data_IF_293464460482
#
_entry.id   IF_293464460482
#
_cell.length_a   1.000
_cell.length_b   1.000
_cell.length_c   1.000
_cell.angle_alpha   90.00
_cell.angle_beta   90.00
_cell.angle_gamma   90.00
#
_symmetry.space_group_name_H-M   'P 1'
#
loop_
_entity.id
_entity.type
_entity.pdbx_description
1 polymer ?
#
# COMPACT_ATOMS: atom_id res chain seq x y z
N UNK A 1 3.98 -1.72 -5.06
CA UNK A 1 4.29 -3.38 -6.00
C UNK A 1 2.78 -3.87 -6.06
N UNK A 2 3.12 -4.86 -7.57
CA UNK A 2 2.20 -5.08 -8.33
C UNK A 2 1.78 -6.38 -7.26
N UNK A 3 0.18 -6.45 -7.65
CA UNK A 3 -0.24 -7.82 -6.55
C UNK A 3 -0.10 -9.04 -7.56
N UNK A 4 0.29 -10.23 -7.35
CA UNK A 4 0.91 -11.15 -8.13
C UNK A 4 -0.51 -12.30 -7.59
N UNK A 5 -0.93 -12.19 -6.46
CA UNK A 5 -1.58 -13.37 -5.75
C UNK A 5 -2.65 -13.03 -4.99
N UNK A 6 -4.30 -13.53 -4.77
CA UNK A 6 -4.90 -13.13 -3.57
C UNK A 6 -4.44 -13.00 -2.58
N UNK A 7 -3.41 -14.15 -1.83
CA UNK A 7 -2.70 -14.04 -0.92
C UNK A 7 -1.29 -13.01 0.02
N UNK A 8 -1.20 -12.10 -1.58
CA UNK A 8 -0.25 -10.91 -1.50
C UNK A 8 -0.97 -10.22 -0.17
N UNK A 9 -0.95 -8.92 0.70
CA UNK A 9 -1.01 -8.06 1.41
C UNK A 9 0.22 -6.88 2.13
N UNK A 10 0.00 -6.14 2.40
CA UNK A 10 0.66 -5.17 3.75
C UNK A 10 0.54 -6.19 4.77
N UNK A 11 -0.62 -6.18 4.62
CA UNK A 11 -0.98 -6.82 6.23
C UNK A 11 -2.03 -7.56 6.12
N UNK A 12 -1.56 -9.22 6.46
CA UNK A 12 -2.60 -9.59 7.37
C UNK A 12 -2.88 -10.02 8.48
N UNK A 13 -3.52 -9.66 9.30
CA UNK A 13 -4.23 -9.72 10.64
C UNK A 13 -4.68 -11.11 11.33
N UNK A 14 -4.29 -11.47 12.15
CA UNK A 14 -4.94 -12.76 12.93
C UNK A 14 -6.05 -12.09 13.94
N UNK A 15 -7.30 -12.53 13.87
CA UNK A 15 -8.38 -11.99 14.33
C UNK A 15 -8.81 -12.86 15.03
N UNK A 16 -8.09 -13.46 15.90
CA UNK A 16 -8.55 -14.85 16.86
C UNK A 16 -7.47 -15.66 17.34
N UNK A 17 -7.10 -15.26 18.92
CA UNK A 17 -6.05 -16.23 19.36
C UNK A 17 -5.98 -17.63 18.74
N UNK A 18 -7.53 -18.10 19.58
CA UNK A 18 -7.84 -19.52 19.41
C UNK A 18 -7.57 -20.15 18.08
N UNK A 19 -8.03 -19.31 16.56
CA UNK A 19 -7.76 -19.37 15.33
C UNK A 19 -6.69 -19.12 14.47
N UNK A 20 -5.43 -19.21 14.71
CA UNK A 20 -4.24 -18.61 14.15
C UNK A 20 -4.35 -19.04 12.60
N UNK A 21 -5.01 -19.93 12.39
CA UNK A 21 -5.14 -20.03 10.67
C UNK A 21 -6.06 -19.23 10.06
N UNK A 22 -7.00 -18.53 10.84
CA UNK A 22 -8.03 -17.26 10.77
C UNK A 22 -7.17 -15.98 10.22
N UNK A 23 -6.66 -16.49 9.06
CA UNK A 23 -5.76 -14.49 8.51
C UNK A 23 -6.69 -13.57 7.84
N UNK A 24 -6.65 -12.21 8.43
CA UNK A 24 -7.95 -11.74 7.31
C UNK A 24 -7.07 -10.88 6.64
N UNK A 25 -7.37 -10.45 5.73
CA UNK A 25 -6.88 -9.11 4.57
C UNK A 25 -7.71 -8.16 5.00
N UNK A 26 -6.98 -6.46 5.57
CA UNK A 26 -7.59 -5.92 5.68
C UNK A 26 -6.78 -4.66 5.27
N UNK A 27 -5.13 -4.45 4.75
CA UNK A 27 -4.24 -3.72 3.89
C UNK A 27 -3.79 -4.36 2.96
N UNK A 28 -4.40 -4.14 1.86
CA UNK A 28 -4.09 -5.25 0.79
C UNK A 28 -3.01 -4.70 -0.17
N UNK A 29 -2.97 -3.30 -0.47
CA UNK A 29 -1.86 -2.80 -1.55
C UNK A 29 -1.28 -0.82 -1.04
N UNK A 30 -0.28 -1.18 -0.86
CA UNK A 30 -0.06 0.58 -1.36
C UNK A 30 0.42 1.12 -2.57
N UNK A 31 -0.47 2.12 -2.92
CA UNK A 31 -0.24 2.92 -4.24
C UNK A 31 0.77 3.90 -3.94
N UNK A 32 1.74 4.49 -4.45
CA UNK A 32 2.77 5.40 -4.22
C UNK A 32 3.09 6.37 -5.69
N UNK A 33 2.79 7.44 -5.74
CA UNK A 33 3.39 8.71 -6.46
C UNK A 33 4.54 9.60 -5.74
N UNK A 34 5.50 9.85 -6.73
CA UNK A 34 6.64 10.91 -6.33
C UNK A 34 6.07 12.10 -7.42
N UNK A 35 5.64 13.23 -6.55
CA UNK A 35 5.10 14.79 -7.16
C UNK A 35 6.12 15.14 -6.90
N UNK A 36 7.10 16.35 -8.09
CA UNK A 36 7.56 17.19 -8.42
C UNK A 36 7.13 18.33 -9.39
N UNK A 37 7.00 18.95 -8.82
CA UNK A 37 6.54 20.46 -9.34
C UNK A 37 5.14 19.88 -9.97
N UNK A 38 4.76 19.90 -11.44
CA UNK A 38 3.31 19.08 -12.29
C UNK A 38 3.51 18.28 -12.78
N UNK A 39 5.08 17.08 -12.14
CA UNK A 39 4.84 15.82 -12.78
C UNK A 39 4.49 14.76 -11.84
N UNK A 40 3.75 13.80 -12.03
CA UNK A 40 4.14 12.88 -11.16
C UNK A 40 4.06 11.30 -11.69
N UNK A 41 5.48 10.91 -10.68
CA UNK A 41 5.68 9.58 -11.36
C UNK A 41 4.90 7.96 -10.32
N UNK A 42 4.67 7.39 -10.87
CA UNK A 42 4.28 6.34 -10.01
C UNK A 42 5.92 5.48 -9.26
N UNK A 43 5.84 5.11 -8.38
CA UNK A 43 6.95 4.59 -7.63
C UNK A 43 6.01 2.96 -7.91
N UNK A 44 7.16 2.08 -9.12
CA UNK A 44 6.48 0.59 -9.79
C UNK A 44 7.66 -0.01 -10.01
N UNK A 45 7.34 -1.04 -10.06
CA UNK A 45 9.07 -2.15 -10.58
C UNK A 45 9.48 -1.73 -12.13
N UNK A 46 9.04 -1.06 -12.65
CA UNK A 46 9.53 0.08 -13.60
C UNK A 46 11.60 1.02 -12.92
N UNK A 47 10.53 1.35 -11.55
CA UNK A 47 11.56 2.48 -10.87
C UNK A 47 12.21 1.49 -10.30
N UNK A 48 12.23 -0.07 -9.59
CA UNK A 48 12.99 -0.36 -8.38
C UNK A 48 14.60 -0.75 -9.27
N UNK A 49 14.91 -0.76 -8.14
CA UNK A 49 16.72 -0.62 -8.28
C UNK A 49 17.01 -2.38 -7.71
N UNK A 50 16.67 -2.20 -6.64
CA UNK A 50 17.08 -3.43 -5.82
C UNK A 50 15.95 -3.33 -4.44
N UNK A 51 15.97 -4.66 -4.28
CA UNK A 51 15.33 -5.73 -3.31
C UNK A 51 16.15 -5.79 -1.88
N UNK A 52 16.66 -5.36 -0.97
CA UNK A 52 16.81 -6.10 0.35
C UNK A 52 16.44 -6.34 1.30
N UNK A 53 16.67 -7.81 2.09
CA UNK A 53 15.77 -8.40 3.71
C UNK A 53 17.05 -7.81 4.69
N UNK A 54 16.50 -7.11 5.83
CA UNK A 54 17.45 -7.14 6.47
C UNK A 54 17.18 -8.05 7.73
N UNK A 55 18.66 -7.91 8.21
CA UNK A 55 18.69 -8.65 9.74
C UNK A 55 17.99 -8.48 10.50
N UNK A 56 16.93 -7.71 10.98
CA UNK A 56 15.71 -7.41 11.62
C UNK A 56 14.66 -8.40 11.25
N UNK A 57 14.68 -8.68 9.73
CA UNK A 57 13.13 -9.25 9.13
C UNK A 57 12.69 -8.40 8.06
N UNK A 58 13.07 -7.20 8.35
CA UNK A 58 12.14 -6.39 7.79
C UNK A 58 12.43 -6.08 6.18
N UNK A 59 11.74 -5.40 4.79
CA UNK A 59 11.99 -5.42 3.75
C UNK A 59 11.95 -4.58 3.43
N UNK A 60 13.25 -3.84 2.36
CA UNK A 60 13.96 -2.81 1.75
C UNK A 60 13.49 -2.80 0.41
N UNK A 61 12.63 -1.69 -0.50
CA UNK A 61 12.70 -1.93 -1.58
C UNK A 61 13.17 -0.51 -1.95
N UNK A 62 14.25 -0.31 -2.88
CA UNK A 62 15.23 0.71 -3.39
C UNK A 62 14.75 1.11 -4.91
N UNK A 63 14.33 2.39 -4.78
CA UNK A 63 13.31 2.53 -6.33
C UNK A 63 14.34 4.30 -6.36
N UNK A 64 14.78 4.20 -7.90
CA UNK A 64 15.30 5.26 -9.06
C UNK A 64 13.88 5.70 -9.73
N UNK A 65 13.55 7.39 -9.51
CA UNK A 65 12.27 7.89 -9.69
C UNK A 65 12.64 8.82 -10.61
N UNK A 66 11.63 8.62 -11.88
CA UNK A 66 12.16 10.38 -13.04
C UNK A 66 11.38 11.02 -12.28
N UNK A 67 12.03 12.24 -11.80
CA UNK A 67 11.23 13.45 -11.44
C UNK A 67 10.97 14.57 -13.06
N UNK A 68 11.37 14.08 -13.99
CA UNK A 68 10.98 15.20 -14.89
C UNK A 68 12.78 15.71 -15.66
N UNK A 69 12.63 16.38 -16.54
CA UNK A 69 13.85 17.10 -17.29
C UNK A 69 15.02 16.39 -17.04
N UNK A 70 15.13 14.97 -17.29
CA UNK A 70 16.46 14.58 -17.41
C UNK A 70 17.27 13.91 -15.94
N UNK A 71 16.25 14.56 -14.65
CA UNK A 71 16.59 14.41 -13.47
C UNK A 71 15.93 13.17 -12.35
N UNK A 72 15.96 12.50 -11.67
CA UNK A 72 15.70 11.28 -10.67
C UNK A 72 15.62 11.38 -9.24
N UNK A 73 15.07 10.84 -8.36
CA UNK A 73 15.20 10.89 -6.87
C UNK A 73 15.35 9.18 -6.64
N UNK A 74 16.06 9.38 -5.34
CA UNK A 74 16.24 7.70 -4.92
C UNK A 74 15.25 8.04 -3.57
N UNK A 75 14.15 6.99 -3.51
CA UNK A 75 13.64 6.12 -2.39
C UNK A 75 13.45 5.07 -2.13
N UNK A 76 13.35 4.57 -0.50
CA UNK A 76 13.45 4.00 -0.02
C UNK A 76 12.24 3.51 0.35
N UNK A 77 11.45 2.63 0.25
CA UNK A 77 10.41 1.99 0.72
C UNK A 77 11.01 0.68 1.86
N UNK A 78 10.60 1.03 3.29
CA UNK A 78 10.77 0.28 3.87
C UNK A 78 9.54 -0.71 4.91
N UNK A 79 9.18 -1.68 4.49
CA UNK A 79 8.33 -2.34 5.58
C UNK A 79 8.50 -3.57 6.63
N UNK A 80 7.83 -3.24 7.83
CA UNK A 80 8.74 -4.04 8.68
C UNK A 80 7.02 -4.11 9.75
N UNK A 81 7.16 -5.54 10.32
CA UNK A 81 5.70 -6.54 11.15
C UNK A 81 6.81 -5.76 12.27
N UNK A 82 5.20 -5.17 13.18
CA UNK A 82 5.62 -4.92 14.68
C UNK A 82 5.63 -6.37 15.44
N UNK A 83 6.49 -6.91 16.13
CA UNK A 83 6.44 -7.74 16.84
C UNK A 83 5.20 -7.98 17.46
N UNK A 84 4.63 -9.06 17.89
CA UNK A 84 3.30 -9.01 18.75
C UNK A 84 2.18 -8.65 18.43
N UNK A 85 2.25 -7.73 16.99
CA UNK A 85 0.67 -6.54 17.19
C UNK A 85 0.55 -7.36 15.68
N UNK A 86 -0.72 -6.89 15.78
CA UNK A 86 -1.61 -6.86 13.95
C UNK A 86 -0.92 -5.36 13.60
N UNK A 87 0.14 -5.17 13.50
CA UNK A 87 0.74 -3.97 13.16
C UNK A 87 1.27 -3.80 11.88
N UNK A 88 1.49 -3.31 10.86
CA UNK A 88 3.07 -2.89 9.87
C UNK A 88 3.11 -1.48 10.12
N UNK A 89 4.49 -1.06 10.10
CA UNK A 89 4.89 -0.22 9.53
C UNK A 89 5.60 -0.50 8.30
N UNK A 90 5.07 1.24 7.10
CA UNK A 90 5.68 1.48 6.26
C UNK A 90 6.50 3.33 6.55
N UNK A 91 8.19 2.95 5.96
CA UNK A 91 8.52 3.74 6.10
C UNK A 91 9.37 4.39 4.48
N UNK A 92 8.88 5.58 4.59
CA UNK A 92 9.61 6.37 3.15
C UNK A 92 10.85 6.98 3.49
N UNK A 93 12.10 7.09 2.92
CA UNK A 93 13.20 7.20 2.85
C UNK A 93 13.80 8.17 1.55
N UNK A 94 13.93 9.43 1.32
CA UNK A 94 14.52 9.87 0.10
C UNK A 94 15.89 10.08 0.47
N UNK A 95 16.70 9.07 -0.13
CA UNK A 95 18.78 9.02 -0.16
C UNK A 95 19.04 10.49 -0.25
N UNK A 96 19.80 11.02 0.09
CA UNK A 96 20.48 12.02 -0.18
C UNK A 96 21.48 11.45 -1.26
N UNK A 97 21.21 11.97 -2.39
CA UNK A 97 22.40 11.40 -3.82
C UNK A 97 22.22 12.97 -4.78
N UNK A 98 24.14 13.09 -5.02
CA UNK A 98 24.05 14.06 -5.81
C UNK A 98 24.81 13.51 -7.13
N UNK A 99 24.72 14.48 -7.84
CA UNK A 99 24.93 14.27 -9.54
C UNK A 99 23.96 14.74 -10.26
N UNK A 100 24.56 14.91 -11.56
CA UNK A 100 23.93 15.51 -12.76
C UNK A 100 22.57 15.62 -12.97
N UNK A 101 22.58 14.16 -12.93
CA UNK A 101 21.06 13.22 -12.66
C UNK A 101 20.26 13.37 -11.47
N UNK A 102 20.66 13.31 -10.76
CA UNK A 102 19.66 13.77 -9.37
C UNK A 102 18.85 15.18 -8.81
N UNK A 103 17.97 15.17 -8.97
CA UNK A 103 17.67 16.24 -8.15
C UNK A 103 17.68 16.10 -6.75
N UNK A 104 18.26 17.89 -6.60
CA UNK A 104 18.99 18.13 -5.62
C UNK A 104 18.63 17.79 -3.79
N UNK A 105 18.89 17.59 -3.02
CA UNK A 105 18.30 17.43 -1.68
C UNK A 105 17.43 18.65 -1.62
N UNK A 106 17.60 19.78 -1.91
CA UNK A 106 16.94 20.71 -1.39
C UNK A 106 15.64 21.13 -1.98
N UNK A 107 15.74 20.47 -3.28
CA UNK A 107 14.29 20.53 -3.78
C UNK A 107 13.70 19.06 -3.34
N UNK A 108 12.23 19.78 -2.89
CA UNK A 108 11.43 19.03 -2.64
C UNK A 108 10.47 18.36 -3.17
N UNK A 109 10.59 16.88 -2.84
CA UNK A 109 9.17 15.96 -3.36
C UNK A 109 7.88 16.07 -2.59
N UNK A 110 6.80 15.50 -3.26
CA UNK A 110 5.88 15.57 -2.04
C UNK A 110 5.48 13.66 -2.89
N UNK A 111 4.86 12.92 -1.57
CA UNK A 111 4.46 11.77 -1.90
C UNK A 111 3.03 11.67 -1.88
N UNK A 112 2.40 11.14 -2.64
CA UNK A 112 1.24 10.76 -2.66
C UNK A 112 1.29 9.61 -2.39
N UNK A 113 0.44 8.66 -1.15
CA UNK A 113 0.28 7.79 -0.83
C UNK A 113 -1.46 7.09 -0.53
N UNK A 114 -1.75 5.98 -1.50
CA UNK A 114 -3.06 5.70 -1.77
C UNK A 114 -3.24 4.07 -0.78
N UNK A 115 -3.67 4.02 -0.20
CA UNK A 115 -3.81 2.78 0.27
C UNK A 115 -5.15 1.68 0.08
N UNK A 116 -5.11 0.58 -0.99
CA UNK A 116 -5.99 -0.44 -1.15
C UNK A 116 -6.73 -1.24 -0.01
N UNK A 117 -7.53 -1.04 0.79
CA UNK A 117 -8.26 -1.67 1.90
C UNK A 117 -9.49 -3.07 1.26
N UNK A 118 -9.20 -4.09 1.72
CA UNK A 118 -9.91 -5.44 1.80
C UNK A 118 -10.88 -5.74 3.06
N UNK A 119 -11.83 -6.62 2.86
CA UNK A 119 -12.58 -7.11 4.78
C UNK A 119 -12.72 -8.95 3.93
N UNK A 120 -11.82 -9.33 4.23
CA UNK A 120 -11.95 -10.93 3.53
C UNK A 120 -10.99 -11.65 4.36
N UNK A 121 -11.23 -12.90 4.66
CA UNK A 121 -10.38 -14.04 4.46
C UNK A 121 -9.67 -14.22 3.42
N UNK A 122 -8.27 -14.59 3.97
CA UNK A 122 -7.38 -14.48 2.73
C UNK A 122 -7.29 -15.62 1.67
N UNK A 123 -8.40 -16.72 1.97
CA UNK A 123 -8.34 -18.14 0.62
C UNK A 123 -9.63 -16.99 -0.23
N UNK A 124 -9.98 -16.02 0.28
CA UNK A 124 -11.40 -15.63 -1.05
C UNK A 124 -10.85 -14.31 -1.70
N UNK A 125 -11.58 -13.78 -2.84
CA UNK A 125 -11.53 -12.55 -3.23
C UNK A 125 -12.37 -11.53 -2.82
N UNK A 126 -12.31 -10.18 -2.96
CA UNK A 126 -13.20 -8.97 -2.71
C UNK A 126 -13.89 -8.95 -4.18
N UNK A 127 -15.32 -8.73 -3.84
CA UNK A 127 -15.89 -8.35 -4.90
C UNK A 127 -16.69 -7.20 -4.95
N UNK A 128 -16.65 -5.91 -5.08
CA UNK A 128 -17.57 -4.82 -4.87
C UNK A 128 -18.90 -4.61 -4.93
N UNK A 129 -19.06 -6.01 -5.48
CA UNK A 129 -20.97 -5.39 -5.38
C UNK A 129 -21.74 -5.59 -3.95
N UNK A 130 -22.75 -4.30 -4.09
CA UNK A 130 -23.40 -3.64 -2.84
C UNK A 130 -21.82 -3.17 -1.95
N UNK A 131 -21.10 -3.53 -2.05
CA UNK A 131 -20.03 -2.88 -1.00
C UNK A 131 -19.73 -1.23 -1.45
N UNK A 132 -19.92 -1.10 -2.58
CA UNK A 132 -19.58 0.26 -3.21
C UNK A 132 -20.67 1.78 -2.40
N UNK A 133 -21.89 1.22 -1.94
CA UNK A 133 -22.75 1.48 -1.26
C UNK A 133 -22.45 2.15 0.41
N UNK A 134 -22.01 1.17 0.31
CA UNK A 134 -21.62 0.60 1.94
C UNK A 134 -20.30 0.81 2.34
N UNK A 135 -19.22 0.47 2.41
CA UNK A 135 -17.98 1.40 2.90
C UNK A 135 -17.35 2.26 2.35
N UNK A 136 -18.43 3.18 1.93
CA UNK A 136 -17.13 4.83 1.90
C UNK A 136 -18.34 5.12 3.66
N UNK A 137 -19.60 4.78 4.12
CA UNK A 137 -19.92 4.87 5.20
C UNK A 137 -19.21 4.20 6.51
N UNK A 138 -18.89 3.37 6.10
CA UNK A 138 -17.18 2.85 7.02
C UNK A 138 -16.20 3.58 7.68
N UNK A 139 -15.77 4.35 6.56
CA UNK A 139 -14.80 4.95 7.34
C UNK A 139 -14.81 6.61 7.93
N UNK A 140 -13.87 6.13 9.25
CA UNK A 140 -14.22 7.69 9.84
C UNK A 140 -12.63 8.11 9.25
N UNK A 141 -12.80 9.96 9.20
CA UNK A 141 -11.79 10.06 8.45
C UNK A 141 -10.74 11.13 9.71
N UNK A 142 -9.83 10.70 9.70
CA UNK A 142 -8.70 11.65 10.59
C UNK A 142 -7.65 12.79 9.67
N UNK A 143 -7.35 13.52 10.83
CA UNK A 143 -5.79 14.41 9.74
C UNK A 143 -5.25 13.75 8.84
N UNK A 144 -4.81 13.27 9.55
CA UNK A 144 -3.13 11.66 9.15
C UNK A 144 -4.03 10.60 8.77
N UNK A 145 -5.00 10.14 8.42
CA UNK A 145 -5.05 9.26 7.85
C UNK A 145 -6.45 8.70 8.51
N UNK A 146 -7.15 7.17 8.70
CA UNK A 146 -8.44 6.69 8.72
C UNK A 146 -8.90 5.79 9.55
N UNK A 147 -9.75 5.57 10.05
CA UNK A 147 -9.94 4.11 10.70
C UNK A 147 -11.26 3.57 9.48
N UNK A 148 -11.14 2.23 9.19
CA UNK A 148 -12.09 1.16 8.34
C UNK A 148 -12.76 0.75 9.46
N UNK A 149 -13.73 0.50 9.33
CA UNK A 149 -14.21 -0.57 10.32
C UNK A 149 -15.81 -1.22 9.26
N UNK A 150 -15.66 -1.87 8.88
CA UNK A 150 -15.97 -2.63 7.73
C UNK A 150 -17.71 -3.52 8.39
N UNK A 151 -16.79 -4.23 9.83
CA UNK A 151 -18.04 -4.91 10.05
C UNK A 151 -17.58 -4.71 11.70
N UNK A 152 -18.46 -5.36 13.28
CA UNK A 152 -18.50 -5.47 13.93
C UNK A 152 -16.86 -6.19 14.54
N UNK A 153 -16.19 -5.65 15.37
CA UNK A 153 -14.90 -6.02 15.78
C UNK A 153 -13.79 -5.71 14.87
N UNK A 154 -13.80 -5.60 13.45
CA UNK A 154 -12.66 -5.73 12.66
C UNK A 154 -12.86 -4.04 12.07
N UNK A 155 -11.38 -3.47 12.94
CA UNK A 155 -11.22 -1.68 12.12
C UNK A 155 -9.59 -1.75 11.85
N UNK A 156 -9.00 -1.63 10.92
CA UNK A 156 -8.20 -0.77 10.15
C UNK A 156 -7.95 0.38 10.52
N UNK A 157 -7.02 0.97 11.33
CA UNK A 157 -6.72 2.05 11.43
C UNK A 157 -4.58 2.33 10.88
N UNK A 158 -4.84 3.08 10.19
CA UNK A 158 -3.95 4.07 9.27
C UNK A 158 -4.09 5.42 9.50
N UNK A 159 -2.39 5.26 10.17
CA UNK A 159 -2.38 6.69 10.33
C UNK A 159 -0.98 7.38 10.11
N UNK A 160 -0.47 8.34 9.43
CA UNK A 160 0.39 8.35 8.97
C UNK A 160 1.52 9.62 10.12
N UNK A 161 2.71 9.85 9.92
CA UNK A 161 3.49 10.65 10.88
C UNK A 161 3.58 11.73 10.37
N UNK A 162 3.50 12.55 9.06
CA UNK A 162 3.09 13.78 8.86
C UNK A 162 2.41 13.59 7.34
N UNK A 163 2.69 15.10 6.53
CA UNK A 163 1.13 15.22 5.68
C UNK A 163 -0.36 14.84 6.19
N UNK A 164 -1.11 15.03 5.31
CA UNK A 164 -2.81 15.03 5.44
C UNK A 164 -3.36 13.90 4.76
N UNK A 165 -4.36 13.11 5.52
CA UNK A 165 -5.50 12.70 4.77
C UNK A 165 -6.01 13.34 4.08
N UNK A 166 -6.26 13.07 2.73
CA UNK A 166 -7.58 13.64 1.83
C UNK A 166 -8.52 12.51 1.18
N UNK A 167 -9.75 12.88 1.90
CA UNK A 167 -10.43 11.78 1.28
C UNK A 167 -11.07 12.04 -0.25
N UNK A 168 -10.81 10.65 -1.09
CA UNK A 168 -11.04 10.50 -2.15
C UNK A 168 -10.98 9.48 -2.88
N UNK A 169 -12.84 8.76 -2.20
CA UNK A 169 -13.10 6.99 -2.57
C UNK A 169 -13.10 7.10 -3.61
N UNK A 170 -12.76 5.68 -3.83
CA UNK A 170 -12.08 4.91 -5.18
C UNK A 170 -11.98 3.11 -5.08
N UNK A 171 -13.00 2.49 -6.20
CA UNK A 171 -12.84 1.53 -6.35
C UNK A 171 -12.07 1.05 -7.75
N UNK A 172 -11.21 0.29 -7.25
CA UNK A 172 -10.62 -0.29 -8.05
C UNK A 172 -10.90 -1.70 -8.52
N UNK A 173 -11.72 -1.85 -9.91
CA UNK A 173 -11.96 -2.86 -10.01
C UNK A 173 -11.32 -3.90 -11.22
N UNK A 174 -11.65 -5.17 -10.78
CA UNK A 174 -10.64 -6.32 -11.67
C UNK A 174 -9.11 -6.45 -11.82
N UNK A 175 -8.72 -6.20 -10.67
CA UNK A 175 -7.32 -6.24 -10.01
C UNK A 175 -6.59 -7.39 -10.49
N UNK A 176 -5.67 -7.66 -11.81
CA UNK A 176 -5.13 -9.30 -12.14
C UNK A 176 -3.64 -9.80 -11.39
N UNK A 177 -4.77 -10.83 -11.35
CA UNK A 177 -3.88 -12.15 -10.24
C UNK A 177 -3.25 -13.26 -10.87
N UNK A 178 -2.27 -12.62 -11.67
CA UNK A 178 -1.79 -13.65 -12.57
C UNK A 178 -0.96 -15.44 -11.77
N UNK A 179 -0.87 -15.00 -10.34
CA UNK A 179 -0.90 -16.42 -10.18
C UNK A 179 -1.89 -17.40 -9.79
N UNK A 180 -2.89 -16.38 -9.30
CA UNK A 180 -4.20 -17.60 -9.64
C UNK A 180 -4.93 -18.02 -11.15
N UNK A 181 -4.80 -16.94 -11.96
CA UNK A 181 -4.75 -17.31 -13.15
C UNK A 181 -3.93 -18.60 -13.76
N UNK A 182 -2.57 -18.57 -13.33
CA UNK A 182 -1.64 -19.97 -13.56
C UNK A 182 -2.40 -21.01 -12.68
N UNK A 183 -3.04 -20.91 -11.47
CA UNK A 183 -3.77 -22.27 -11.15
C UNK A 183 -5.01 -22.67 -11.41
N UNK A 184 -5.42 -21.97 -12.25
CA UNK A 184 -7.00 -22.10 -13.00
C UNK A 184 -7.94 -21.31 -12.59
N UNK A 185 -7.91 -20.80 -11.15
CA UNK A 185 -8.80 -19.56 -10.38
C UNK A 185 -9.24 -18.70 -11.03
N UNK A 186 -10.38 -18.30 -10.12
CA UNK A 186 -10.98 -16.86 -10.40
C UNK A 186 -9.52 -15.60 -10.25
N UNK A 187 -8.73 -15.09 -11.40
CA UNK A 187 -7.82 -14.26 -11.37
C UNK A 187 -8.03 -12.77 -11.05
N UNK A 188 -9.48 -12.38 -10.76
CA UNK A 188 -9.87 -11.24 -10.46
C UNK A 188 -10.17 -10.52 -8.84
N UNK A 189 -10.16 -9.56 -8.02
CA UNK A 189 -10.35 -9.08 -7.16
C UNK A 189 -10.62 -7.60 -7.39
N UNK A 190 -11.60 -6.93 -6.24
CA UNK A 190 -11.79 -5.33 -6.40
C UNK A 190 -11.63 -4.81 -5.13
N UNK A 191 -10.93 -3.50 -4.90
CA UNK A 191 -10.13 -3.00 -3.76
C UNK A 191 -10.60 -2.10 -3.05
N UNK A 192 -10.43 -1.31 -2.35
CA UNK A 192 -11.36 -0.06 -2.30
C UNK A 192 -10.11 0.94 -1.59
N UNK A 193 -10.01 2.01 -2.17
CA UNK A 193 -9.37 3.02 -1.48
C UNK A 193 -9.96 4.66 -0.98
N UNK A 194 -10.03 4.37 0.46
CA UNK A 194 -10.52 5.52 0.99
C UNK A 194 -10.05 7.02 0.76
N UNK A 195 -8.84 6.97 0.53
CA UNK A 195 -8.16 8.31 -0.32
C UNK A 195 -6.67 7.95 -0.41
#
# INVERSE_FOLDING_TARGET
PDVSSRYDAVMLANLSPDHPEDRHIMFRRLRVWVLHHARTQEVSLVCLRNFERAADGSCIWNYHVPTGNGLSTDISLKIEMVAGKNQTRVSFLRRDTHGHEYLEPENPVKLIVRPDVEDRNFHYSTKANGLESVWPGKVNFRERGFDFTPAPGRTLTLTASSGRFVPAAEWNYMLWQPNEAARGLDPYSDVYSPG
#
